data_IF_295692059034
#
_entry.id   IF_295692059034
#
_cell.length_a   1.000
_cell.length_b   1.000
_cell.length_c   1.000
_cell.angle_alpha   90.00
_cell.angle_beta   90.00
_cell.angle_gamma   90.00
#
_symmetry.space_group_name_H-M   'P 1'
#
loop_
_entity.id
_entity.type
_entity.pdbx_description
1 polymer ?
#
# COMPACT_ATOMS: atom_id res chain seq x y z
N UNK A 1 -0.78 24.39 -42.06
CA UNK A 1 -0.04 23.52 -41.30
C UNK A 1 -1.03 23.09 -40.14
N UNK A 2 -2.17 21.95 -39.98
CA UNK A 2 -2.85 21.53 -39.18
C UNK A 2 -2.43 20.53 -38.32
N UNK A 3 -1.56 20.95 -36.57
CA UNK A 3 -1.34 19.87 -36.21
C UNK A 3 -2.60 19.22 -35.78
N UNK A 4 -2.56 17.60 -36.17
CA UNK A 4 -3.77 16.61 -35.88
C UNK A 4 -3.15 15.95 -34.55
N UNK A 5 -3.62 16.44 -33.33
CA UNK A 5 -2.94 15.73 -31.64
C UNK A 5 -4.03 15.10 -31.61
N UNK A 6 -4.04 13.68 -32.36
CA UNK A 6 -4.37 12.45 -31.73
C UNK A 6 -4.50 12.16 -30.09
N UNK A 7 -5.43 12.52 -29.23
CA UNK A 7 -5.10 12.31 -27.77
C UNK A 7 -5.71 11.06 -28.00
N UNK A 8 -4.56 10.26 -27.58
CA UNK A 8 -4.86 8.36 -27.24
C UNK A 8 -5.54 8.42 -25.93
N UNK A 9 -6.66 7.77 -26.47
CA UNK A 9 -7.99 7.22 -25.92
C UNK A 9 -6.88 6.37 -24.44
N UNK A 10 -6.41 6.71 -23.48
CA UNK A 10 -6.43 5.77 -22.30
C UNK A 10 -7.88 4.73 -22.71
N UNK A 11 -7.38 2.90 -22.88
CA UNK A 11 -7.87 2.12 -22.99
C UNK A 11 -8.58 1.60 -21.10
N UNK A 12 -10.23 1.48 -21.27
CA UNK A 12 -10.95 1.11 -20.23
C UNK A 12 -10.17 0.04 -19.28
N UNK A 13 -9.70 -0.19 -18.02
CA UNK A 13 -9.26 -1.02 -17.33
C UNK A 13 -10.73 -2.26 -17.27
N UNK A 14 -9.89 -3.87 -17.82
CA UNK A 14 -10.86 -4.20 -17.59
C UNK A 14 -10.94 -5.73 -16.83
N UNK A 15 -12.06 -6.46 -16.95
CA UNK A 15 -12.72 -6.95 -15.44
C UNK A 15 -10.83 -7.91 -14.50
N UNK A 16 -10.14 -8.12 -15.37
CA UNK A 16 -8.83 -8.49 -15.11
C UNK A 16 -8.01 -7.67 -13.79
N UNK A 17 -7.84 -6.31 -14.94
CA UNK A 17 -7.10 -5.00 -13.94
C UNK A 17 -7.70 -4.69 -12.87
N UNK A 18 -8.93 -4.72 -12.72
CA UNK A 18 -9.60 -4.11 -11.72
C UNK A 18 -9.27 -5.21 -10.51
N UNK A 19 -9.47 -6.74 -10.59
CA UNK A 19 -9.53 -8.16 -9.99
C UNK A 19 -8.16 -7.72 -9.53
N UNK A 20 -6.89 -7.58 -9.88
CA UNK A 20 -5.10 -7.65 -9.71
C UNK A 20 -5.44 -6.12 -8.84
N UNK A 21 -5.83 -5.12 -9.06
CA UNK A 21 -6.12 -4.18 -8.49
C UNK A 21 -6.29 -4.21 -7.04
N UNK A 22 -7.68 -4.75 -7.07
CA UNK A 22 -8.01 -5.19 -5.83
C UNK A 22 -7.91 -5.65 -4.55
N UNK A 23 -7.08 -6.44 -4.93
CA UNK A 23 -6.30 -8.02 -4.62
C UNK A 23 -5.52 -7.19 -3.93
N UNK A 24 -4.05 -6.32 -4.45
CA UNK A 24 -3.01 -5.25 -3.99
C UNK A 24 -3.53 -4.71 -3.33
N UNK A 25 -4.70 -4.11 -3.56
CA UNK A 25 -4.92 -3.08 -2.53
C UNK A 25 -5.74 -3.66 -1.18
N UNK A 26 -5.82 -4.54 -1.06
CA UNK A 26 -6.53 -5.39 0.03
C UNK A 26 -4.53 -6.06 1.31
N UNK A 27 -4.34 -5.93 0.68
CA UNK A 27 -2.54 -6.47 0.97
C UNK A 27 -2.01 -5.01 1.70
N UNK A 28 -2.22 -3.98 0.74
CA UNK A 28 -1.55 -2.74 0.92
C UNK A 28 -2.57 -1.94 2.05
N UNK A 29 -3.60 -2.42 2.56
CA UNK A 29 -4.06 -1.58 3.57
C UNK A 29 -3.62 -2.71 4.87
N UNK A 30 -3.79 -3.77 4.75
CA UNK A 30 -3.51 -4.73 6.12
C UNK A 30 -1.76 -4.13 6.09
N UNK A 31 -0.94 -4.20 4.83
CA UNK A 31 0.37 -4.09 5.24
C UNK A 31 0.51 -2.73 5.81
N UNK A 32 0.23 -1.62 5.31
CA UNK A 32 0.54 -0.08 5.92
C UNK A 32 -0.59 -0.08 7.14
N UNK A 33 -1.08 -0.78 7.61
CA UNK A 33 -1.85 -0.81 9.27
C UNK A 33 -1.00 -1.80 9.74
N UNK A 34 -0.58 -2.72 9.33
CA UNK A 34 0.66 -3.26 10.70
C UNK A 34 1.72 -2.83 10.50
N UNK A 35 2.24 -1.90 9.63
CA UNK A 35 4.07 -1.09 9.44
C UNK A 35 3.33 0.08 10.59
N UNK A 36 2.35 0.96 10.71
CA UNK A 36 1.89 1.75 11.04
C UNK A 36 1.53 1.53 12.60
N UNK A 37 1.42 0.44 12.89
CA UNK A 37 1.16 -0.11 14.12
C UNK A 37 1.88 -0.48 14.89
N UNK A 38 3.23 -1.27 13.99
CA UNK A 38 4.27 -1.23 14.72
C UNK A 38 5.45 0.13 14.88
N UNK A 39 5.90 1.25 14.05
CA UNK A 39 5.86 2.41 14.51
C UNK A 39 5.20 3.09 15.19
N UNK A 40 3.80 3.04 16.07
CA UNK A 40 3.02 3.91 17.00
C UNK A 40 4.08 3.10 18.10
N UNK A 41 3.79 1.79 18.34
CA UNK A 41 4.76 0.84 19.13
C UNK A 41 6.05 1.19 19.62
N UNK A 42 6.54 1.85 18.58
CA UNK A 42 8.22 2.14 19.02
C UNK A 42 8.15 3.78 19.93
N UNK A 43 7.25 4.56 19.55
CA UNK A 43 6.65 5.69 19.98
C UNK A 43 6.33 5.88 21.27
N UNK A 44 5.40 4.58 21.49
CA UNK A 44 4.60 4.88 22.75
C UNK A 44 5.55 4.91 24.03
N UNK A 45 7.39 4.47 23.84
CA UNK A 45 8.39 4.37 24.84
C UNK A 45 8.50 5.68 25.13
N UNK A 46 8.64 6.10 24.01
CA UNK A 46 8.98 7.81 23.85
C UNK A 46 7.88 8.97 24.83
N UNK A 47 6.95 8.42 24.32
CA UNK A 47 5.54 9.17 24.69
C UNK A 47 5.23 8.86 26.05
N UNK A 48 5.96 7.16 26.53
CA UNK A 48 5.34 7.41 28.37
C UNK A 48 6.29 8.30 28.87
N UNK A 49 7.99 7.85 28.73
CA UNK A 49 8.91 8.78 29.05
C UNK A 49 8.05 9.96 28.95
N UNK A 50 8.02 10.69 28.14
CA UNK A 50 7.50 12.44 28.46
C UNK A 50 6.45 12.25 29.27
N UNK A 51 5.57 11.69 29.38
CA UNK A 51 3.99 11.14 30.24
C UNK A 51 4.66 11.62 31.60
N UNK A 52 5.46 10.57 32.14
CA UNK A 52 6.22 10.01 34.06
C UNK A 52 7.07 11.09 33.74
N UNK A 53 8.59 11.64 33.07
CA UNK A 53 9.50 11.85 33.69
C UNK A 53 9.47 13.65 33.30
N UNK A 54 8.68 13.88 32.17
CA UNK A 54 8.34 15.06 31.83
C UNK A 54 7.08 16.02 32.13
N UNK A 55 6.11 15.51 32.93
CA UNK A 55 4.41 15.92 33.43
C UNK A 55 3.87 16.11 32.20
N UNK A 56 4.01 15.72 31.01
CA UNK A 56 3.59 16.18 29.82
C UNK A 56 1.76 16.04 30.35
N UNK A 57 1.16 16.86 30.02
CA UNK A 57 -0.58 16.50 30.48
C UNK A 57 -1.08 15.53 28.72
N UNK A 58 -1.46 14.69 29.12
CA UNK A 58 -2.37 13.17 28.70
C UNK A 58 -2.36 14.14 27.00
N UNK A 59 -3.61 15.09 27.18
CA UNK A 59 -3.91 15.40 25.46
C UNK A 59 -2.96 15.82 24.68
N UNK A 60 -1.82 16.71 25.10
CA UNK A 60 -0.79 17.17 24.42
C UNK A 60 -0.13 15.94 23.99
N UNK A 61 -0.56 14.86 24.47
CA UNK A 61 0.31 13.17 23.97
C UNK A 61 -0.23 12.76 22.67
N UNK A 62 -1.55 12.54 23.03
CA UNK A 62 -2.39 12.38 21.59
C UNK A 62 -2.72 13.35 20.45
N UNK A 63 -2.32 14.43 20.91
CA UNK A 63 -2.16 15.77 19.65
C UNK A 63 -0.93 15.39 18.98
N UNK A 64 0.40 14.86 19.59
CA UNK A 64 1.71 14.39 19.18
C UNK A 64 1.84 13.49 18.36
N UNK A 65 1.02 12.00 18.66
CA UNK A 65 0.65 10.94 18.01
C UNK A 65 0.37 10.90 16.92
N UNK A 66 -1.22 12.05 16.76
CA UNK A 66 -1.99 12.59 15.60
C UNK A 66 -1.17 13.44 14.65
N UNK A 67 -0.04 14.24 14.84
CA UNK A 67 0.84 14.69 14.27
C UNK A 67 1.62 14.54 13.63
N UNK A 68 2.16 13.19 14.40
CA UNK A 68 3.21 11.95 13.60
C UNK A 68 2.72 10.56 13.15
N UNK A 69 1.08 10.76 13.13
CA UNK A 69 0.51 9.85 11.97
C UNK A 69 1.22 9.61 10.42
N UNK A 70 0.96 10.91 9.88
CA UNK A 70 1.32 11.01 8.47
C UNK A 70 2.29 11.04 8.09
N UNK A 71 3.76 10.92 8.92
CA UNK A 71 4.92 10.87 9.04
C UNK A 71 5.11 9.42 8.82
N UNK A 72 4.45 8.69 9.74
CA UNK A 72 4.53 7.43 9.45
C UNK A 72 4.19 6.63 7.92
N UNK A 73 2.70 7.09 7.86
CA UNK A 73 2.00 7.10 6.48
C UNK A 73 3.20 6.98 5.63
N UNK A 74 3.82 8.03 4.97
CA UNK A 74 4.81 8.67 4.67
C UNK A 74 6.10 7.63 4.06
N UNK A 75 6.41 7.20 5.18
CA UNK A 75 7.14 6.29 5.18
C UNK A 75 6.94 4.46 4.88
N UNK A 76 5.32 4.26 5.31
CA UNK A 76 5.13 2.89 5.41
C UNK A 76 4.25 2.76 3.99
N UNK A 77 3.83 3.47 3.55
CA UNK A 77 3.11 3.74 2.04
C UNK A 77 3.74 2.88 0.97
N UNK A 78 5.45 3.55 0.49
CA UNK A 78 6.04 2.80 -0.37
C UNK A 78 6.38 1.27 0.34
N UNK A 79 6.66 1.00 1.32
CA UNK A 79 7.54 -0.20 2.00
C UNK A 79 5.99 -0.92 1.33
N UNK A 80 5.03 -0.70 2.09
CA UNK A 80 3.66 -1.57 2.27
C UNK A 80 3.55 -2.24 1.01
N UNK A 81 3.47 -0.87 -0.35
CA UNK A 81 3.08 -1.25 -1.62
C UNK A 81 4.03 -2.48 -1.98
N UNK A 82 5.37 -2.41 -2.05
CA UNK A 82 6.42 -3.24 -2.52
C UNK A 82 5.67 -4.49 -1.41
N UNK A 83 5.74 -4.65 -0.51
CA UNK A 83 5.10 -6.28 0.53
C UNK A 83 4.18 -6.70 -0.23
N UNK A 84 3.12 -6.03 -0.14
CA UNK A 84 2.31 -6.22 -0.72
C UNK A 84 1.78 -6.71 -2.44
N UNK A 85 2.55 -6.00 -3.56
CA UNK A 85 2.57 -6.74 -4.41
C UNK A 85 3.41 -7.86 -4.59
N UNK A 86 4.53 -8.41 -3.89
CA UNK A 86 5.15 -9.63 -3.70
C UNK A 86 3.94 -10.84 -3.03
N UNK A 87 3.38 -10.07 -2.08
CA UNK A 87 2.59 -10.98 -1.49
C UNK A 87 1.32 -11.13 -2.52
N UNK A 88 0.89 -10.16 -3.33
CA UNK A 88 -0.39 -10.45 -4.04
C UNK A 88 -0.24 -11.17 -5.30
N UNK A 89 1.00 -11.43 -6.18
CA UNK A 89 1.64 -12.31 -6.61
C UNK A 89 2.26 -13.49 -6.30
N UNK A 90 2.61 -13.99 -5.32
CA UNK A 90 2.81 -14.98 -4.52
C UNK A 90 1.27 -15.76 -4.42
N UNK A 91 0.06 -15.22 -4.02
CA UNK A 91 -1.06 -16.11 -3.85
C UNK A 91 -1.95 -16.32 -5.22
N UNK A 92 -1.61 -15.07 -6.16
CA UNK A 92 -1.71 -15.30 -7.23
C UNK A 92 -1.36 -16.23 -8.24
N UNK A 93 0.25 -16.58 -8.07
CA UNK A 93 1.22 -17.98 -8.17
C UNK A 93 0.76 -19.30 -7.46
N UNK A 94 0.18 -19.02 -6.23
CA UNK A 94 -0.11 -20.54 -5.52
C UNK A 94 -1.09 -20.86 -5.58
N UNK A 95 -2.52 -19.92 -5.98
CA UNK A 95 -4.03 -20.45 -6.35
C UNK A 95 -3.60 -20.82 -7.76
N UNK A 96 -2.58 -20.98 -8.63
CA UNK A 96 -2.30 -21.35 -10.40
C UNK A 96 -3.16 -20.34 -11.17
N UNK A 97 -3.52 -18.97 -10.62
CA UNK A 97 -4.12 -17.89 -11.71
C UNK A 97 -3.50 -17.58 -12.72
N UNK A 98 -2.07 -17.20 -12.54
CA UNK A 98 -1.37 -17.16 -13.41
C UNK A 98 -1.01 -17.71 -14.41
N UNK A 99 -1.00 -19.00 -13.83
CA UNK A 99 -0.91 -20.50 -14.74
C UNK A 99 -2.20 -20.41 -16.02
N UNK A 100 -3.46 -20.13 -15.49
CA UNK A 100 -4.59 -20.26 -15.97
C UNK A 100 -4.86 -19.27 -17.28
N UNK A 101 -4.40 -17.74 -16.93
CA UNK A 101 -3.90 -16.46 -17.29
C UNK A 101 -3.09 -16.49 -18.38
N UNK A 102 -1.56 -17.41 -18.58
CA UNK A 102 -0.85 -17.38 -19.55
C UNK A 102 -1.24 -18.70 -20.77
N UNK A 103 -1.93 -19.81 -20.02
CA UNK A 103 -2.76 -20.76 -20.63
C UNK A 103 -3.84 -19.97 -21.71
N UNK A 104 -4.26 -19.05 -20.93
CA UNK A 104 -5.56 -18.56 -21.96
C UNK A 104 -4.88 -17.17 -22.65
N UNK A 105 -3.60 -17.35 -22.89
CA UNK A 105 -3.15 -16.85 -24.31
C UNK A 105 -2.51 -15.26 -23.15
N UNK A 106 -2.56 -14.52 -21.92
CA UNK A 106 -2.04 -13.42 -21.38
C UNK A 106 -0.59 -13.64 -21.45
N UNK A 107 0.14 -12.31 -21.89
CA UNK A 107 1.52 -12.30 -21.25
C UNK A 107 1.65 -11.93 -19.78
N UNK A 108 3.42 -12.69 -19.54
CA UNK A 108 3.15 -12.02 -18.50
C UNK A 108 3.85 -10.65 -17.94
N UNK A 109 4.40 -10.21 -19.48
CA UNK A 109 4.50 -8.44 -19.13
C UNK A 109 3.30 -8.01 -18.79
N UNK A 110 1.76 -8.17 -19.11
CA UNK A 110 0.82 -7.98 -19.40
C UNK A 110 -0.03 -8.19 -18.11
N UNK A 111 0.77 -8.74 -16.86
CA UNK A 111 -0.02 -9.57 -15.74
C UNK A 111 0.64 -8.25 -14.76
N UNK A 112 2.08 -7.85 -15.35
CA UNK A 112 3.23 -7.29 -14.44
C UNK A 112 3.53 -5.43 -14.72
N UNK A 113 2.73 -5.21 -16.01
CA UNK A 113 2.97 -3.71 -16.44
C UNK A 113 1.46 -3.18 -16.92
#
# INVERSE_FOLDING_TARGET
>A
MTINISIRKFPRPKVLDRYIVKEVMSFVALAVAALTIMLIMQTLFELMDMLINKRVAWPYIVKLLAYRLPAFLVVTFPISLLASSELAIGRLSTDGEITAMRAGGISLRRIMF
#
